data_IF_563626528816
#
_entry.id   IF_563626528816
#
_cell.length_a   1.000
_cell.length_b   1.000
_cell.length_c   1.000
_cell.angle_alpha   90.00
_cell.angle_beta   90.00
_cell.angle_gamma   90.00
#
_symmetry.space_group_name_H-M   'P 1'
#
loop_
_entity.id
_entity.type
_entity.pdbx_description
1 polymer ?
#
# COMPACT_ATOMS: atom_id res chain seq x y z
N UNK A 1 -6.72 -18.27 -21.35
CA UNK A 1 -6.45 -17.77 -19.99
C UNK A 1 -5.18 -16.89 -19.80
N UNK A 2 -5.34 -15.64 -18.97
CA UNK A 2 -4.43 -14.97 -18.57
C UNK A 2 -3.33 -15.77 -17.19
N UNK A 3 -1.90 -15.24 -17.65
CA UNK A 3 -0.96 -15.85 -16.67
C UNK A 3 -0.09 -14.67 -16.35
N UNK A 4 0.09 -14.47 -14.94
CA UNK A 4 1.23 -13.52 -14.77
C UNK A 4 2.52 -13.94 -14.75
N UNK A 5 3.11 -13.25 -15.53
CA UNK A 5 4.96 -13.43 -15.38
C UNK A 5 4.99 -13.08 -14.02
N UNK A 6 5.39 -13.39 -13.54
CA UNK A 6 6.01 -12.67 -11.75
C UNK A 6 7.81 -12.46 -12.04
N UNK A 7 8.17 -13.29 -12.84
CA UNK A 7 9.88 -13.11 -12.90
C UNK A 7 10.06 -11.67 -13.59
N UNK A 8 8.89 -10.74 -14.06
CA UNK A 8 9.68 -9.43 -14.45
C UNK A 8 8.97 -8.25 -13.26
N UNK A 9 8.42 -9.07 -12.02
CA UNK A 9 8.50 -7.95 -10.67
C UNK A 9 9.67 -8.19 -9.93
N UNK A 10 10.79 -7.53 -9.91
CA UNK A 10 11.56 -7.15 -8.92
C UNK A 10 10.94 -6.85 -7.56
N UNK A 11 11.64 -7.35 -6.37
CA UNK A 11 11.27 -7.39 -5.39
C UNK A 11 11.81 -5.68 -4.53
N UNK A 12 11.20 -4.64 -4.25
CA UNK A 12 11.19 -3.54 -4.45
C UNK A 12 11.61 -3.90 -2.45
N UNK A 13 11.34 -4.35 -1.68
CA UNK A 13 11.70 -4.33 -0.40
C UNK A 13 13.20 -4.68 0.21
N UNK A 14 13.88 -5.47 -1.32
CA UNK A 14 15.35 -5.51 -0.81
C UNK A 14 16.22 -3.85 -1.28
N UNK A 15 15.23 -2.77 -2.15
CA UNK A 15 16.05 -1.95 -2.17
C UNK A 15 15.88 -0.94 -0.50
N UNK A 16 14.79 -1.21 0.20
CA UNK A 16 14.55 -0.62 1.49
C UNK A 16 15.30 -0.89 2.70
N UNK A 17 16.58 -0.69 2.51
CA UNK A 17 16.91 -1.34 4.37
C UNK A 17 16.36 -0.74 5.34
N UNK A 18 15.21 -0.58 5.56
CA UNK A 18 14.62 -0.27 6.59
C UNK A 18 14.07 -1.42 7.43
N UNK A 19 13.88 -2.22 8.51
CA UNK A 19 13.18 -3.00 9.26
C UNK A 19 11.81 -2.65 9.76
N UNK A 20 11.05 -3.62 9.91
CA UNK A 20 9.71 -3.10 10.54
C UNK A 20 9.82 -2.86 11.76
N UNK A 21 10.85 -2.71 12.71
CA UNK A 21 10.98 -2.08 13.56
C UNK A 21 11.53 -0.75 13.65
N UNK A 22 12.15 -0.43 12.67
CA UNK A 22 12.80 0.77 11.95
C UNK A 22 11.30 1.54 12.00
N UNK A 23 10.83 1.04 10.96
CA UNK A 23 9.25 1.43 10.46
C UNK A 23 8.86 2.03 12.01
N UNK A 24 8.29 1.16 12.90
CA UNK A 24 7.83 1.77 14.01
C UNK A 24 8.56 2.26 14.93
N UNK A 25 9.68 2.79 15.08
CA UNK A 25 10.47 4.08 16.01
C UNK A 25 10.06 5.38 15.33
N UNK A 26 10.32 5.06 13.59
CA UNK A 26 9.67 6.27 12.89
C UNK A 26 8.25 6.91 13.66
N UNK A 27 7.50 5.80 13.18
CA UNK A 27 6.05 6.20 12.79
C UNK A 27 5.80 6.55 14.62
N UNK A 28 6.11 6.23 15.71
CA UNK A 28 5.93 6.65 17.36
C UNK A 28 5.97 7.95 16.78
N UNK A 29 6.75 8.53 16.14
CA UNK A 29 7.03 10.02 16.38
C UNK A 29 5.97 11.08 15.47
N UNK A 30 5.42 10.80 14.62
CA UNK A 30 4.67 11.05 13.82
C UNK A 30 3.47 11.23 14.21
N UNK A 31 3.01 12.75 13.91
CA UNK A 31 1.50 12.78 14.50
C UNK A 31 0.35 13.17 13.12
N UNK A 32 -0.56 12.45 13.27
CA UNK A 32 -1.52 11.98 11.76
C UNK A 32 -2.47 13.15 11.82
N UNK A 33 -2.35 13.93 11.02
CA UNK A 33 -3.60 15.16 10.92
C UNK A 33 -4.50 14.66 9.82
N UNK A 34 -6.09 14.80 10.30
CA UNK A 34 -6.87 13.86 9.41
C UNK A 34 -7.77 15.28 8.95
N UNK A 35 -7.58 15.90 7.46
CA UNK A 35 -8.40 16.47 6.95
C UNK A 35 -9.71 16.10 6.53
N UNK A 36 -10.87 17.15 7.18
CA UNK A 36 -12.17 16.52 6.71
C UNK A 36 -12.52 17.13 5.16
N UNK A 37 -11.93 18.08 4.10
CA UNK A 37 -12.14 18.26 3.45
C UNK A 37 -12.34 17.31 2.30
N UNK A 38 -13.31 16.99 1.53
CA UNK A 38 -13.63 16.21 0.01
C UNK A 38 -13.57 17.26 -1.05
N UNK A 39 -13.01 16.84 -2.29
CA UNK A 39 -13.18 17.60 -3.36
C UNK A 39 -13.63 16.39 -4.39
N UNK A 40 -14.43 16.47 -5.09
CA UNK A 40 -14.77 15.76 -6.05
C UNK A 40 -13.89 14.98 -6.99
N UNK A 41 -13.77 16.06 -7.56
CA UNK A 41 -12.80 16.06 -8.83
C UNK A 41 -11.40 15.81 -8.23
N UNK A 42 -10.77 15.92 -6.83
CA UNK A 42 -9.74 15.39 -6.40
C UNK A 42 -9.99 13.75 -6.36
N UNK A 43 -11.46 13.76 -5.76
CA UNK A 43 -11.22 12.22 -5.43
C UNK A 43 -11.16 11.28 -6.41
N UNK A 44 -12.11 11.68 -7.61
CA UNK A 44 -12.67 10.75 -8.60
C UNK A 44 -12.75 11.28 -10.00
N UNK A 45 -12.23 12.61 -10.04
CA UNK A 45 -12.51 12.98 -11.77
C UNK A 45 -11.06 13.44 -12.44
N UNK A 46 -9.86 13.75 -11.25
CA UNK A 46 -8.70 13.75 -11.95
C UNK A 46 -7.66 12.63 -11.99
N UNK A 47 -7.50 12.38 -12.66
CA UNK A 47 -6.22 10.81 -12.57
C UNK A 47 -5.04 11.42 -12.25
N UNK A 48 -4.55 11.51 -11.29
CA UNK A 48 -3.30 12.21 -10.32
C UNK A 48 -2.41 10.99 -10.78
N UNK A 49 -0.82 11.25 -10.93
CA UNK A 49 0.20 10.73 -10.25
C UNK A 49 0.33 10.00 -9.51
N UNK A 50 0.42 8.20 -9.67
CA UNK A 50 0.43 7.22 -8.26
C UNK A 50 0.94 7.85 -7.25
N UNK A 51 0.50 7.57 -6.36
CA UNK A 51 0.54 8.52 -4.79
C UNK A 51 1.97 7.61 -3.99
N UNK A 52 2.01 5.95 -4.58
CA UNK A 52 2.65 4.94 -4.30
C UNK A 52 4.00 5.31 -4.95
N UNK A 53 4.27 5.11 -6.00
CA UNK A 53 5.71 5.48 -6.87
C UNK A 53 6.23 7.06 -6.27
N UNK A 54 5.66 8.11 -5.99
CA UNK A 54 6.37 8.68 -4.96
C UNK A 54 6.46 8.28 -3.66
N UNK A 55 5.86 7.46 -3.61
CA UNK A 55 6.48 7.56 -1.72
C UNK A 55 7.30 6.51 -1.53
N UNK A 56 7.05 5.75 -2.68
CA UNK A 56 8.72 4.30 -2.50
C UNK A 56 9.83 4.95 -3.29
N UNK A 57 9.65 6.31 -4.14
CA UNK A 57 10.89 6.65 -4.31
C UNK A 57 11.31 7.70 -3.57
N UNK A 58 10.58 8.42 -2.32
CA UNK A 58 11.11 9.20 -1.07
C UNK A 58 11.78 8.11 0.05
N UNK A 59 11.10 7.05 0.16
CA UNK A 59 11.68 6.19 1.27
C UNK A 59 13.26 5.75 0.32
N UNK A 60 13.19 5.41 -1.01
CA UNK A 60 14.59 5.32 -1.80
C UNK A 60 15.53 6.02 -1.78
N UNK A 61 15.20 7.02 -1.70
CA UNK A 61 16.43 7.99 -1.84
C UNK A 61 16.29 8.99 -0.57
N UNK A 62 16.05 8.39 0.61
CA UNK A 62 15.70 9.25 1.55
C UNK A 62 16.40 8.35 2.99
N UNK A 63 16.22 7.13 2.71
CA UNK A 63 16.46 5.80 3.80
C UNK A 63 15.60 5.99 4.46
N UNK A 64 14.38 7.01 5.07
CA UNK A 64 13.73 7.23 5.99
C UNK A 64 12.22 7.15 5.64
N UNK A 65 11.14 7.70 6.17
CA UNK A 65 9.87 7.56 6.16
C UNK A 65 9.63 9.06 6.08
N UNK A 66 8.83 9.60 5.00
CA UNK A 66 8.12 10.74 5.05
C UNK A 66 7.30 10.95 6.38
N UNK A 67 7.68 12.33 6.95
CA UNK A 67 6.17 12.54 7.38
C UNK A 67 5.39 13.07 6.53
N UNK A 68 3.78 12.77 6.98
CA UNK A 68 2.47 13.55 6.23
C UNK A 68 3.11 14.40 5.23
N UNK A 69 3.13 15.92 5.91
CA UNK A 69 3.45 17.00 5.08
C UNK A 69 4.62 16.98 4.16
N UNK A 70 5.73 16.09 4.79
CA UNK A 70 7.10 15.38 4.13
C UNK A 70 6.72 15.08 2.94
N UNK A 71 5.60 14.16 2.89
CA UNK A 71 4.98 13.05 1.73
C UNK A 71 4.65 13.92 0.59
N UNK A 72 3.18 14.84 1.16
CA UNK A 72 2.75 15.74 0.50
C UNK A 72 3.42 16.83 -0.39
N UNK A 73 4.71 17.74 -0.06
CA UNK A 73 5.35 18.32 -0.44
C UNK A 73 6.33 17.53 -1.39
N UNK A 74 7.06 16.40 -1.12
CA UNK A 74 7.70 15.78 -2.17
C UNK A 74 7.01 15.25 -3.07
N UNK A 75 5.57 14.65 -3.29
CA UNK A 75 4.92 14.29 -4.45
C UNK A 75 4.16 15.46 -5.01
N UNK A 76 4.30 16.80 -4.43
CA UNK A 76 4.21 17.83 -5.70
C UNK A 76 5.03 18.14 -6.42
N UNK A 77 6.54 18.56 -5.76
CA UNK A 77 7.64 18.22 -5.97
C UNK A 77 8.01 17.21 -7.38
N UNK A 78 7.58 16.09 -6.64
CA UNK A 78 8.33 14.55 -7.96
C UNK A 78 7.39 14.83 -9.39
N UNK A 79 6.23 15.08 -8.93
CA UNK A 79 5.16 15.49 -10.25
C UNK A 79 5.30 16.72 -10.63
N UNK A 80 6.04 17.94 -10.73
CA UNK A 80 6.22 19.22 -10.97
C UNK A 80 5.59 19.83 -12.46
N UNK A 81 6.36 18.79 -13.10
CA UNK A 81 5.94 18.71 -14.74
C UNK A 81 4.11 18.40 -15.04
N UNK A 82 3.91 17.37 -14.55
CA UNK A 82 2.66 16.73 -14.61
C UNK A 82 1.60 17.85 -13.97
N UNK A 83 1.91 19.04 -12.27
CA UNK A 83 0.97 19.93 -12.08
C UNK A 83 1.25 21.14 -12.83
N UNK A 84 2.28 21.53 -13.45
CA UNK A 84 2.58 22.52 -14.91
C UNK A 84 1.46 22.45 -15.91
N UNK A 85 1.16 21.00 -15.98
CA UNK A 85 0.85 20.81 -17.91
C UNK A 85 -0.93 20.77 -17.36
N UNK A 86 -1.07 20.96 -15.89
CA UNK A 86 -2.67 20.20 -15.55
C UNK A 86 -3.00 21.39 -14.40
N UNK A 87 -2.94 22.43 -14.44
CA UNK A 87 -3.00 23.85 -13.47
C UNK A 87 -4.23 23.11 -12.64
N UNK A 88 -4.51 23.21 -11.56
CA UNK A 88 -5.46 22.84 -10.79
C UNK A 88 -6.00 23.98 -9.53
N UNK A 89 -7.33 24.10 -9.33
CA UNK A 89 -7.88 25.45 -8.47
C UNK A 89 -7.64 25.27 -6.92
N UNK A 90 -7.32 25.85 -6.41
CA UNK A 90 -7.04 26.01 -5.14
C UNK A 90 -7.98 25.02 -4.29
N UNK A 91 -9.07 24.84 -4.58
CA UNK A 91 -10.14 23.89 -4.02
C UNK A 91 -9.62 22.62 -4.19
N UNK A 92 -9.37 22.39 -5.49
CA UNK A 92 -8.54 20.99 -6.06
C UNK A 92 -7.45 20.12 -5.11
N UNK A 93 -6.46 21.49 -4.86
CA UNK A 93 -5.05 21.35 -4.34
C UNK A 93 -5.41 20.72 -3.07
N UNK A 94 -6.33 21.84 -2.42
CA UNK A 94 -6.78 21.51 -0.87
C UNK A 94 -7.43 20.00 -0.96
N UNK A 95 -8.12 19.64 -1.28
CA UNK A 95 -9.38 18.17 -1.89
C UNK A 95 -7.60 16.79 -2.02
N UNK A 96 -6.74 17.46 -2.71
CA UNK A 96 -5.54 16.27 -3.63
C UNK A 96 -4.40 16.03 -1.66
N UNK A 97 -4.65 17.09 -0.94
CA UNK A 97 -3.92 17.32 0.72
C UNK A 97 -4.79 16.51 1.18
N UNK A 98 -6.05 16.57 1.11
CA UNK A 98 -6.42 15.79 2.22
C UNK A 98 -7.07 14.52 1.66
N UNK A 99 -7.11 14.07 0.61
CA UNK A 99 -6.68 12.73 0.14
C UNK A 99 -5.67 11.68 0.08
N UNK A 100 -4.26 12.72 0.08
CA UNK A 100 -2.70 11.95 0.35
C UNK A 100 -2.87 12.59 1.52
N UNK A 101 -3.70 12.69 2.75
CA UNK A 101 -3.07 12.51 3.90
C UNK A 101 -3.98 11.34 4.62
N UNK A 102 -5.59 11.22 4.03
CA UNK A 102 -5.92 9.99 4.33
C UNK A 102 -5.23 8.68 3.77
N UNK A 103 -4.79 9.35 2.41
CA UNK A 103 -4.00 7.54 2.31
C UNK A 103 -2.56 7.05 2.48
N UNK A 104 -2.40 8.32 3.55
CA UNK A 104 -0.99 8.22 4.27
C UNK A 104 -0.77 6.74 4.95
N UNK A 105 -1.63 6.79 6.10
CA UNK A 105 -1.27 5.50 6.85
C UNK A 105 -1.68 4.27 6.29
N UNK A 106 -2.31 4.03 5.54
CA UNK A 106 -2.82 2.82 4.51
C UNK A 106 -1.22 2.45 3.73
N UNK A 107 -0.42 3.62 3.41
CA UNK A 107 1.34 3.54 2.65
C UNK A 107 1.79 2.64 3.67
N UNK A 108 2.20 3.71 4.87
CA UNK A 108 2.57 3.13 6.07
C UNK A 108 2.57 2.00 6.51
N UNK A 109 1.26 1.68 6.57
CA UNK A 109 0.73 0.13 7.38
C UNK A 109 1.32 -0.90 6.45
N UNK A 110 1.02 -1.02 4.83
CA UNK A 110 1.31 -1.57 3.46
C UNK A 110 2.59 -2.25 3.82
N UNK A 111 3.58 -1.13 3.94
CA UNK A 111 5.16 -1.52 3.68
C UNK A 111 5.27 -2.15 4.99
N UNK A 112 4.96 -1.95 5.92
CA UNK A 112 5.03 -2.33 7.70
C UNK A 112 5.32 -3.86 7.50
N UNK A 113 4.39 -4.12 7.00
CA UNK A 113 3.24 -5.58 6.86
C UNK A 113 4.08 -6.46 5.73
N UNK A 114 4.67 -5.45 4.84
CA UNK A 114 5.06 -6.30 3.80
C UNK A 114 6.75 -6.84 4.38
N UNK A 115 7.64 -5.63 5.29
CA UNK A 115 8.64 -5.75 5.83
C UNK A 115 8.64 -7.00 7.23
N UNK A 116 7.44 -7.00 7.82
CA UNK A 116 7.22 -7.59 8.99
C UNK A 116 7.06 -8.87 8.54
N UNK A 117 6.08 -9.33 7.21
CA UNK A 117 6.04 -10.69 6.61
C UNK A 117 7.35 -11.50 6.27
N UNK A 118 8.25 -10.54 5.43
CA UNK A 118 9.56 -11.14 4.66
C UNK A 118 10.47 -11.26 6.04
N UNK A 119 10.64 -10.45 7.62
CA UNK A 119 11.41 -10.68 8.25
C UNK A 119 10.89 -12.06 9.29
N UNK A 120 9.63 -11.91 8.97
CA UNK A 120 9.26 -13.83 10.21
C UNK A 120 9.27 -14.62 9.88
N UNK A 121 8.64 -14.72 8.22
CA UNK A 121 9.06 -15.92 6.87
C UNK A 121 9.78 -16.57 6.32
N UNK A 122 10.60 -17.01 6.79
CA UNK A 122 12.02 -17.74 6.30
C UNK A 122 11.82 -18.42 4.68
N UNK A 123 10.39 -19.53 5.06
CA UNK A 123 10.11 -19.93 4.13
C UNK A 123 9.19 -19.34 2.63
N UNK A 124 9.09 -18.30 3.00
CA UNK A 124 7.86 -17.19 1.78
C UNK A 124 9.19 -16.51 1.04
N UNK A 125 8.97 -16.47 -0.25
CA UNK A 125 9.56 -15.43 -0.78
C UNK A 125 8.23 -13.96 -0.98
N UNK A 126 8.38 -13.12 -0.41
CA UNK A 126 8.03 -12.15 -0.86
C UNK A 126 8.38 -10.87 -1.37
N UNK A 127 7.74 -10.65 -2.57
CA UNK A 127 7.73 -9.91 -3.48
C UNK A 127 6.78 -8.68 -3.25
N UNK A 128 7.51 -7.41 -3.09
CA UNK A 128 6.59 -6.56 -3.32
C UNK A 128 7.35 -5.35 -4.18
N UNK A 129 6.29 -5.15 -5.21
CA UNK A 129 6.46 -4.24 -6.75
C UNK A 129 5.28 -2.97 -6.84
N UNK A 130 5.82 -1.70 -7.07
CA UNK A 130 5.02 -0.87 -7.16
C UNK A 130 4.11 -0.98 -8.35
N UNK A 131 4.93 -1.69 -9.95
CA UNK A 131 3.78 -1.92 -11.00
C UNK A 131 3.03 -2.99 -10.31
N UNK A 132 3.35 -3.85 -9.78
CA UNK A 132 2.13 -4.93 -9.37
C UNK A 132 1.50 -4.55 -8.96
N UNK A 133 0.87 -3.29 -7.70
CA UNK A 133 0.32 -2.97 -7.31
C UNK A 133 -0.40 -2.22 -7.78
N UNK A 134 -0.31 -1.38 -8.74
CA UNK A 134 -0.96 -0.52 -9.62
C UNK A 134 -1.37 -0.75 -10.33
N UNK A 135 -0.31 -1.98 -11.68
CA UNK A 135 -0.97 -2.17 -12.57
C UNK A 135 -2.13 -2.82 -12.78
N UNK A 136 -1.64 -4.19 -11.77
CA UNK A 136 -2.30 -5.61 -11.49
C UNK A 136 -3.34 -5.84 -9.97
N UNK A 137 -2.86 -4.71 -9.33
CA UNK A 137 -4.11 -4.71 -8.12
C UNK A 137 -3.75 -5.55 -6.85
N UNK A 138 -2.29 -6.00 -7.50
CA UNK A 138 -2.08 -7.05 -6.30
C UNK A 138 -0.98 -6.19 -5.58
N UNK A 139 -1.45 -6.08 -4.34
CA UNK A 139 -0.39 -5.30 -3.00
C UNK A 139 0.73 -5.58 -2.60
N UNK A 140 0.34 -7.26 -2.46
CA UNK A 140 2.07 -8.17 -1.96
C UNK A 140 1.72 -9.19 -2.80
N UNK A 141 2.45 -10.13 -3.41
CA UNK A 141 2.99 -11.43 -3.75
C UNK A 141 3.81 -12.19 -2.98
N UNK A 142 3.07 -13.70 -2.17
CA UNK A 142 4.08 -14.16 -1.61
C UNK A 142 3.96 -15.74 -2.38
N UNK A 143 5.07 -16.00 -2.46
CA UNK A 143 5.94 -17.37 -3.14
C UNK A 143 5.99 -18.44 -2.35
N UNK A 144 5.28 -19.77 -2.10
CA UNK A 144 5.38 -20.64 -0.85
C UNK A 144 5.18 -22.32 -1.72
N UNK A 145 6.49 -22.80 -2.09
CA UNK A 145 6.06 -24.42 -2.40
C UNK A 145 5.48 -24.22 -4.02
N UNK A 146 5.83 -23.58 -4.73
CA UNK A 146 5.51 -23.52 -5.94
C UNK A 146 4.30 -22.27 -6.04
N UNK A 147 3.35 -22.28 -5.27
CA UNK A 147 2.32 -21.42 -5.16
C UNK A 147 2.53 -19.97 -5.32
N UNK A 148 1.63 -19.23 -5.95
CA UNK A 148 1.63 -17.41 -5.75
C UNK A 148 0.39 -17.61 -5.37
N UNK A 149 0.76 -16.32 -4.24
CA UNK A 149 -0.29 -15.86 -3.59
C UNK A 149 -0.66 -14.25 -3.79
N UNK A 150 -1.22 -13.69 -4.01
CA UNK A 150 -1.71 -12.35 -4.37
C UNK A 150 -2.22 -12.23 -3.00
N UNK A 151 -2.01 -11.49 -2.38
CA UNK A 151 -2.69 -10.69 -0.97
C UNK A 151 -3.04 -9.55 -1.09
N UNK A 152 -3.85 -8.71 -0.97
CA UNK A 152 -5.04 -7.74 -1.17
C UNK A 152 -4.61 -7.57 0.43
N UNK A 153 -4.71 -5.87 0.70
CA UNK A 153 -4.09 -5.57 1.92
C UNK A 153 -5.07 -4.56 2.08
N UNK A 154 -6.84 -4.41 3.06
CA UNK A 154 -7.50 -3.61 3.25
C UNK A 154 -7.51 -3.09 4.87
N UNK A 155 -8.53 -2.20 5.23
CA UNK A 155 -9.27 -1.88 6.48
C UNK A 155 -10.52 -2.03 6.37
N UNK A 156 -10.81 -3.22 7.05
CA UNK A 156 -12.14 -3.22 7.22
C UNK A 156 -13.29 -1.94 7.43
N UNK A 157 -13.14 -1.18 6.35
CA UNK A 157 -14.34 -0.26 6.75
C UNK A 157 -15.17 0.09 5.73
N UNK A 158 -16.34 0.51 5.85
CA UNK A 158 -17.58 0.48 4.67
C UNK A 158 -16.85 1.23 3.54
N UNK A 159 -15.96 2.18 3.56
CA UNK A 159 -15.65 2.91 2.41
C UNK A 159 -14.72 2.02 1.68
N UNK A 160 -13.56 1.02 2.45
CA UNK A 160 -12.55 0.70 1.75
C UNK A 160 -13.94 -0.36 1.18
N UNK A 161 -14.82 -1.38 1.33
CA UNK A 161 -15.92 -2.26 0.96
C UNK A 161 -16.19 -1.21 -0.78
N UNK A 162 -17.01 -0.26 -0.31
CA UNK A 162 -17.47 0.81 -1.36
C UNK A 162 -16.59 0.82 -2.40
N UNK A 163 -15.45 1.14 -2.19
CA UNK A 163 -14.35 1.37 -2.98
C UNK A 163 -13.32 -0.09 -3.90
N UNK A 164 -13.60 -1.18 -3.21
CA UNK A 164 -13.31 -2.19 -3.53
C UNK A 164 -14.68 -2.81 -4.55
N UNK A 165 -15.27 -2.75 -5.02
CA UNK A 165 -16.74 -3.16 -5.52
C UNK A 165 -16.94 -2.16 -7.08
N UNK A 166 -15.85 -0.41 -7.16
CA UNK A 166 -15.94 0.20 -7.87
C UNK A 166 -14.52 -0.06 -8.58
N UNK A 167 -14.07 -0.96 -8.04
CA UNK A 167 -12.58 -1.66 -8.57
C UNK A 167 -12.34 -2.92 -9.13
N UNK A 168 -13.61 -3.64 -8.68
CA UNK A 168 -13.68 -5.05 -8.89
C UNK A 168 -13.41 -5.40 -10.69
N UNK A 169 -13.82 -4.59 -11.00
CA UNK A 169 -13.94 -5.07 -12.63
C UNK A 169 -12.56 -4.17 -13.62
N UNK A 170 -11.94 -4.07 -12.86
CA UNK A 170 -10.44 -3.22 -13.71
C UNK A 170 -8.82 -3.94 -13.62
N UNK A 171 -8.80 -5.67 -13.08
CA UNK A 171 -7.85 -5.87 -12.74
C UNK A 171 -7.69 -7.15 -13.62
N UNK A 172 -7.16 -7.83 -14.45
CA UNK A 172 -7.38 -9.12 -14.53
C UNK A 172 -6.87 -10.08 -13.78
N UNK A 173 -7.97 -11.25 -13.65
CA UNK A 173 -7.67 -12.39 -12.60
C UNK A 173 -6.56 -13.37 -13.61
N UNK A 174 -5.53 -13.90 -12.86
CA UNK A 174 -4.47 -14.75 -13.87
C UNK A 174 -4.90 -15.98 -12.88
N UNK A 175 -4.52 -17.74 -14.03
CA UNK A 175 -5.04 -18.23 -13.85
C UNK A 175 -3.84 -19.08 -12.96
N UNK A 176 -2.74 -18.44 -12.52
CA UNK A 176 -1.56 -19.12 -11.62
C UNK A 176 -1.33 -18.24 -10.74
N UNK A 177 -2.51 -17.80 -10.12
CA UNK A 177 -2.59 -16.79 -8.86
C UNK A 177 -3.80 -17.09 -8.11
N UNK A 178 -3.43 -17.32 -6.83
CA UNK A 178 -4.61 -17.60 -5.90
C UNK A 178 -4.77 -16.44 -4.64
N UNK A 179 -6.20 -15.73 -5.04
CA UNK A 179 -6.27 -14.10 -4.48
C UNK A 179 -6.72 -14.76 -2.96
N UNK A 180 -5.84 -13.85 -2.25
CA UNK A 180 -6.06 -13.64 -0.68
C UNK A 180 -6.59 -12.54 -0.04
N UNK A 181 -7.94 -12.48 0.44
CA UNK A 181 -8.05 -10.97 0.96
C UNK A 181 -7.66 -10.80 2.09
N UNK A 182 -6.75 -9.92 2.57
CA UNK A 182 -6.54 -9.82 4.22
C UNK A 182 -6.84 -8.67 4.86
N UNK A 183 -8.50 -8.75 5.45
CA UNK A 183 -9.18 -7.08 6.06
C UNK A 183 -7.98 -6.86 7.33
N UNK A 184 -7.32 -6.22 7.45
CA UNK A 184 -7.47 -5.56 8.89
C UNK A 184 -8.44 -4.27 9.79
N UNK A 185 -9.47 -5.10 11.17
CA UNK A 185 -9.87 -4.44 11.99
C UNK A 185 -8.73 -3.65 12.91
N UNK A 186 -9.65 -2.61 13.08
CA UNK A 186 -8.60 -1.55 13.78
C UNK A 186 -8.54 -1.91 15.76
N UNK A 187 -10.01 -2.60 15.78
CA UNK A 187 -10.22 -3.00 17.57
C UNK A 187 -9.09 -4.24 17.62
N UNK A 188 -8.52 -4.89 16.81
CA UNK A 188 -7.38 -6.13 16.73
C UNK A 188 -5.93 -5.77 16.18
N UNK A 189 -6.01 -4.71 15.58
CA UNK A 189 -4.41 -4.53 15.40
C UNK A 189 -3.98 -3.31 16.15
N UNK A 190 -2.63 -4.24 15.77
CA UNK A 190 -1.38 -3.14 16.52
C UNK A 190 -1.27 -1.85 16.45
N UNK A 191 -1.54 -1.25 17.53
CA UNK A 191 -1.39 0.46 17.47
C UNK A 191 0.35 0.93 18.14
N UNK A 192 0.54 1.84 16.90
CA UNK A 192 1.79 2.30 17.29
C UNK A 192 1.53 3.86 16.95
N UNK A 193 1.56 5.02 17.98
CA UNK A 193 1.74 6.40 17.78
C UNK A 193 0.10 6.47 17.66
N UNK A 194 -0.20 7.00 16.14
CA UNK A 194 -1.52 7.33 15.84
C UNK A 194 -1.84 6.23 14.24
N UNK A 195 -0.50 5.00 14.49
CA UNK A 195 -0.95 4.15 13.18
C UNK A 195 -1.58 3.07 13.94
N UNK A 196 -2.67 2.33 12.97
CA UNK A 196 -3.08 0.69 13.15
C UNK A 196 -2.30 0.00 12.56
N UNK A 197 -1.43 -0.84 12.50
CA UNK A 197 -0.37 -1.69 11.72
C UNK A 197 -1.34 -3.33 11.72
N UNK A 198 -0.99 -3.97 10.58
CA UNK A 198 -0.89 -5.55 11.04
C UNK A 198 0.18 -5.44 11.49
N UNK A 199 -0.19 -6.93 12.42
CA UNK A 199 0.75 -7.93 13.36
C UNK A 199 0.63 -9.68 13.25
N UNK A 200 0.76 -10.44 14.03
CA UNK A 200 1.04 -11.06 14.08
C UNK A 200 -0.05 -12.35 13.73
N UNK A 201 -1.43 -11.53 14.33
CA UNK A 201 -2.93 -12.65 13.76
C UNK A 201 -2.98 -12.41 12.27
N UNK A 202 -2.45 -10.88 11.48
CA UNK A 202 -3.08 -10.97 10.00
C UNK A 202 -1.66 -12.06 9.32
N UNK A 203 -0.62 -12.71 10.48
CA UNK A 203 0.25 -12.99 9.23
C UNK A 203 -0.19 -14.67 10.07
N UNK A 204 -0.69 -15.01 10.71
CA UNK A 204 -1.46 -16.22 10.80
C UNK A 204 -2.81 -16.48 9.96
N UNK A 205 -3.74 -15.34 9.86
CA UNK A 205 -4.52 -15.16 9.73
C UNK A 205 -4.48 -15.71 8.14
N UNK A 206 -3.08 -15.10 7.29
CA UNK A 206 -2.36 -15.50 5.93
C UNK A 206 -2.17 -16.89 5.91
N UNK A 207 -1.12 -17.21 6.46
CA UNK A 207 -1.20 -18.35 6.29
C UNK A 207 -2.06 -19.30 6.32
N UNK A 208 -3.27 -19.77 7.28
CA UNK A 208 -3.94 -19.90 7.15
C UNK A 208 -4.95 -19.84 6.03
N UNK A 209 -5.19 -19.10 5.47
CA UNK A 209 -5.40 -18.87 3.71
C UNK A 209 -4.32 -19.91 2.89
N UNK A 210 -3.47 -18.99 3.05
CA UNK A 210 -2.49 -20.02 2.21
C UNK A 210 -2.66 -21.69 1.96
N UNK A 211 -2.78 -21.97 3.39
CA UNK A 211 -3.05 -23.46 4.03
C UNK A 211 -3.74 -24.35 2.79
N UNK A 212 -4.99 -23.54 3.16
CA UNK A 212 -6.82 -24.09 2.39
C UNK A 212 -6.32 -23.87 0.87
N UNK A 213 -5.28 -22.74 0.16
CA UNK A 213 -5.08 -23.13 -1.13
C UNK A 213 -4.65 -23.97 -1.90
N UNK A 214 -3.64 -24.52 -1.15
CA UNK A 214 -2.39 -25.70 -1.23
C UNK A 214 -3.37 -26.99 -0.97
N UNK A 215 -4.24 -26.82 -0.16
CA UNK A 215 -5.07 -28.56 -0.06
C UNK A 215 -6.13 -28.52 -1.10
#
# INVERSE_FOLDING_TARGET
>A
MAILNIEKYSNHLELFKISSKEIENQIIKFKLTFLKTRNQKAEWGIRFPTFIDSFYKFIFNNKKLPSQDGFYNYYLANNKDWFKSNPLTTDVLLGLRARIYRTYPSLIRDLHFSKLLSEKTNNYKIIYNTNLDVKEGIDLLVIINKINVAVNLYTKTRRAFIGRNKKGNRHILYDNITYVELPVEFNGSVKIGDFFLYGNREIIELEAEIKKAGS
#
